data_IF_591178734602
#
_entry.id   IF_591178734602
#
_cell.length_a   1.000
_cell.length_b   1.000
_cell.length_c   1.000
_cell.angle_alpha   90.00
_cell.angle_beta   90.00
_cell.angle_gamma   90.00
#
_symmetry.space_group_name_H-M   'P 1'
#
loop_
_entity.id
_entity.type
_entity.pdbx_description
1 polymer ?
#
# COMPACT_ATOMS: atom_id res chain seq x y z
N UNK A 1 28.37 -2.33 12.92
CA UNK A 1 28.93 -1.64 11.33
C UNK A 1 27.60 -1.33 10.57
N UNK A 2 27.53 0.21 10.27
CA UNK A 2 26.09 0.00 9.39
C UNK A 2 26.53 -0.18 8.39
N UNK A 3 25.35 -1.03 7.32
CA UNK A 3 25.38 -1.49 6.32
C UNK A 3 25.16 -0.13 5.16
N UNK A 4 26.44 -0.28 4.07
CA UNK A 4 26.13 0.83 2.83
C UNK A 4 24.94 0.78 2.08
N UNK A 5 24.34 1.68 1.78
CA UNK A 5 23.07 1.59 1.03
C UNK A 5 23.73 0.84 -0.80
N UNK A 6 25.05 0.70 -0.89
CA UNK A 6 25.50 -0.57 -1.84
C UNK A 6 25.70 -1.67 -1.47
N UNK A 7 25.66 -1.97 0.07
CA UNK A 7 25.57 -3.31 0.17
C UNK A 7 24.38 -3.48 0.51
N UNK A 8 23.04 -2.67 0.89
CA UNK A 8 21.49 -2.89 0.46
C UNK A 8 21.53 -3.53 -0.99
N UNK A 9 21.79 -2.84 -0.91
CA UNK A 9 21.52 -2.89 -3.44
C UNK A 9 22.31 -3.93 -3.70
N UNK A 10 23.40 -4.17 -3.20
CA UNK A 10 23.95 -5.43 -3.74
C UNK A 10 23.52 -6.58 -3.16
N UNK A 11 22.94 -6.57 -2.22
CA UNK A 11 21.91 -7.83 -1.52
C UNK A 11 20.66 -8.23 -2.08
N UNK A 12 20.30 -7.65 -3.03
CA UNK A 12 19.22 -8.00 -2.87
C UNK A 12 18.88 -8.75 -4.21
N UNK A 13 18.52 -10.05 -3.94
CA UNK A 13 18.29 -11.08 -4.65
C UNK A 13 17.71 -10.81 -6.08
N UNK A 14 17.50 -10.04 -6.53
CA UNK A 14 17.04 -9.59 -7.88
C UNK A 14 18.31 -9.00 -8.65
N UNK A 15 19.17 -8.98 -8.28
CA UNK A 15 20.37 -8.22 -8.68
C UNK A 15 21.39 -9.34 -8.46
N UNK A 16 21.32 -10.11 -7.38
CA UNK A 16 22.10 -11.35 -6.98
C UNK A 16 21.64 -12.60 -8.41
N UNK A 17 20.59 -12.78 -8.98
CA UNK A 17 20.16 -12.83 -9.99
C UNK A 17 19.37 -12.78 -11.03
N UNK A 18 20.42 -11.87 -11.67
CA UNK A 18 20.05 -11.20 -12.78
C UNK A 18 20.11 -11.98 -13.79
N UNK A 19 18.39 -11.85 -14.85
CA UNK A 19 18.80 -12.70 -16.06
C UNK A 19 16.97 -12.80 -16.72
N UNK A 20 17.05 -13.99 -17.38
CA UNK A 20 15.98 -14.37 -17.80
C UNK A 20 15.52 -15.28 -17.32
N UNK A 21 15.06 -15.10 -16.05
CA UNK A 21 13.97 -15.66 -15.16
C UNK A 21 13.03 -15.07 -14.14
N UNK A 22 11.96 -16.01 -14.08
CA UNK A 22 10.68 -15.05 -13.33
C UNK A 22 11.16 -14.13 -12.23
N UNK A 23 12.54 -14.53 -11.36
CA UNK A 23 12.01 -13.04 -10.17
C UNK A 23 12.61 -11.63 -11.13
N UNK A 24 13.69 -11.66 -11.89
CA UNK A 24 14.13 -10.34 -12.63
C UNK A 24 12.86 -9.96 -13.63
N UNK A 25 12.23 -10.73 -14.28
CA UNK A 25 10.64 -10.14 -14.95
C UNK A 25 9.77 -9.74 -13.26
N UNK A 26 9.29 -10.50 -12.80
CA UNK A 26 8.71 -9.73 -11.82
C UNK A 26 8.74 -8.40 -11.19
N UNK A 27 10.00 -9.02 -11.06
CA UNK A 27 10.80 -7.61 -10.42
C UNK A 27 10.53 -5.85 -11.24
N UNK A 28 10.59 -6.30 -12.78
CA UNK A 28 10.82 -5.72 -13.67
C UNK A 28 9.03 -4.45 -14.00
N UNK A 29 8.48 -6.30 -14.05
CA UNK A 29 6.60 -6.22 -13.78
C UNK A 29 6.34 -4.74 -12.46
N UNK A 30 6.65 -5.13 -11.62
CA UNK A 30 6.62 -4.77 -10.11
C UNK A 30 7.16 -3.01 -10.05
N UNK A 31 7.84 -2.66 -11.03
CA UNK A 31 8.75 -1.36 -11.15
C UNK A 31 7.39 -0.48 -12.05
N UNK A 32 7.11 -1.61 -13.25
CA UNK A 32 6.66 -0.37 -14.30
C UNK A 32 5.30 -0.35 -13.27
N UNK A 33 4.37 -1.80 -13.05
CA UNK A 33 3.03 -1.36 -12.34
C UNK A 33 3.18 -0.32 -11.32
N UNK A 34 4.02 0.08 -10.74
CA UNK A 34 4.66 0.47 -9.52
C UNK A 34 4.36 2.14 -10.15
N UNK A 35 5.04 2.74 -11.46
CA UNK A 35 5.20 4.02 -12.00
C UNK A 35 4.29 4.25 -12.97
N UNK A 36 3.36 2.93 -13.41
CA UNK A 36 2.47 3.11 -14.74
C UNK A 36 1.64 2.86 -14.31
N UNK A 37 1.04 2.58 -12.70
CA UNK A 37 -0.33 2.21 -12.32
C UNK A 37 -0.43 3.23 -10.93
N UNK A 38 0.46 2.31 -10.24
CA UNK A 38 0.04 2.89 -8.70
C UNK A 38 0.56 4.28 -8.50
N UNK A 39 1.32 4.95 -9.11
CA UNK A 39 1.64 6.50 -8.30
C UNK A 39 1.00 7.14 -8.91
N UNK A 40 0.58 7.07 -10.52
CA UNK A 40 -0.41 8.01 -11.09
C UNK A 40 -1.97 7.72 -10.76
N UNK A 41 -1.88 6.68 -9.72
CA UNK A 41 -3.62 6.43 -9.03
C UNK A 41 -3.58 7.30 -7.89
N UNK A 42 -2.27 7.29 -6.68
CA UNK A 42 -1.85 7.95 -6.00
C UNK A 42 -2.21 9.89 -5.80
N UNK A 43 -1.39 10.01 -7.23
CA UNK A 43 -1.56 11.19 -7.69
C UNK A 43 -2.92 11.65 -8.08
N UNK A 44 -4.09 10.77 -8.78
CA UNK A 44 -5.00 11.02 -9.00
C UNK A 44 -5.87 10.87 -7.71
N UNK A 45 -6.00 10.55 -6.89
CA UNK A 45 -6.34 10.51 -5.32
C UNK A 45 -6.14 11.85 -4.98
N UNK A 46 -4.51 12.06 -4.81
CA UNK A 46 -4.21 13.18 -4.07
C UNK A 46 -5.34 14.53 -5.36
N UNK A 47 -4.69 14.87 -6.47
CA UNK A 47 -5.76 15.64 -7.39
C UNK A 47 -7.59 15.88 -7.04
N UNK A 48 -8.05 14.68 -6.44
CA UNK A 48 -9.07 14.96 -6.21
C UNK A 48 -9.52 15.22 -4.43
N UNK A 49 -8.34 15.13 -3.71
CA UNK A 49 -8.79 15.54 -2.20
C UNK A 49 -8.28 16.91 -2.44
N UNK A 50 -7.60 17.34 -3.11
CA UNK A 50 -7.61 19.18 -3.41
C UNK A 50 -8.41 19.98 -3.98
N UNK A 51 -8.94 19.38 -4.67
CA UNK A 51 -10.42 19.83 -5.37
C UNK A 51 -11.51 19.54 -4.70
N UNK A 52 -11.46 18.81 -3.48
CA UNK A 52 -12.62 18.36 -2.72
C UNK A 52 -12.94 19.27 -1.74
N UNK A 53 -14.51 19.08 -1.70
CA UNK A 53 -14.90 20.41 -0.43
C UNK A 53 -15.28 19.75 0.63
N UNK A 54 -15.21 18.27 0.46
CA UNK A 54 -15.80 16.97 1.48
C UNK A 54 -14.68 15.56 1.04
N UNK A 55 -14.28 15.04 2.26
CA UNK A 55 -13.89 13.68 2.02
C UNK A 55 -14.45 12.62 3.20
N UNK A 56 -15.86 13.08 2.75
CA UNK A 56 -16.98 11.88 3.92
C UNK A 56 -16.78 10.46 3.41
N UNK A 57 -16.87 10.62 1.83
CA UNK A 57 -16.69 8.82 1.43
C UNK A 57 -15.41 8.62 1.25
N UNK A 58 -14.26 9.01 2.19
CA UNK A 58 -12.91 8.55 2.26
C UNK A 58 -12.27 8.31 3.87
N UNK A 59 -12.60 6.97 4.18
CA UNK A 59 -11.83 6.48 5.23
C UNK A 59 -10.38 6.94 5.88
N UNK A 60 -10.22 7.30 6.79
CA UNK A 60 -8.96 7.84 6.79
C UNK A 60 -8.14 6.61 7.44
N UNK A 61 -8.61 5.71 8.29
CA UNK A 61 -8.29 4.16 8.11
C UNK A 61 -7.18 3.75 7.49
N UNK A 62 -7.91 3.98 6.18
CA UNK A 62 -7.32 2.84 5.11
C UNK A 62 -5.91 3.90 4.41
N UNK A 63 -6.01 4.82 5.09
CA UNK A 63 -4.86 5.95 4.75
C UNK A 63 -3.94 5.67 5.67
N UNK A 64 -4.07 6.16 7.29
CA UNK A 64 -3.08 5.69 8.27
C UNK A 64 -2.78 4.52 8.07
N UNK A 65 -3.15 2.96 7.97
CA UNK A 65 -2.83 1.73 8.00
C UNK A 65 -2.11 1.59 6.81
N UNK A 66 -2.39 2.31 5.52
CA UNK A 66 -1.02 2.22 4.19
C UNK A 66 0.24 2.89 4.87
N UNK A 67 0.31 4.28 5.36
CA UNK A 67 1.02 4.79 5.91
C UNK A 67 2.37 3.72 6.65
N UNK A 68 1.61 3.00 7.56
CA UNK A 68 2.50 2.55 8.97
C UNK A 68 2.78 1.20 7.45
N UNK A 69 1.66 0.51 7.70
CA UNK A 69 2.37 -0.79 6.28
C UNK A 69 3.20 -0.64 5.36
N UNK A 70 3.52 0.39 4.96
CA UNK A 70 4.67 1.10 4.07
C UNK A 70 5.89 0.82 4.60
N UNK A 71 5.72 1.36 5.77
CA UNK A 71 6.95 1.26 6.95
C UNK A 71 7.55 -0.31 7.89
N UNK A 72 6.70 -1.07 7.48
CA UNK A 72 6.90 -2.01 7.96
C UNK A 72 7.31 -3.01 6.60
N UNK A 73 6.81 -2.74 5.40
CA UNK A 73 7.01 -3.21 4.31
C UNK A 73 8.03 -2.90 3.44
N UNK A 74 8.74 -1.94 4.00
CA UNK A 74 10.36 -1.27 3.12
C UNK A 74 11.36 -2.07 4.37
N UNK A 75 11.11 -2.24 5.93
CA UNK A 75 11.84 -3.21 6.68
C UNK A 75 12.10 -4.81 6.05
N UNK A 76 10.98 -5.25 6.24
CA UNK A 76 10.52 -6.44 5.67
C UNK A 76 11.33 -6.84 4.13
N UNK A 77 10.89 -5.43 3.03
CA UNK A 77 11.65 -5.73 2.28
C UNK A 77 13.32 -5.97 2.08
N UNK A 78 13.97 -4.56 3.10
CA UNK A 78 15.34 -5.28 3.54
C UNK A 78 15.82 -6.65 4.22
N UNK A 79 15.33 -6.96 4.64
CA UNK A 79 15.28 -8.17 5.63
C UNK A 79 15.24 -9.85 4.67
N UNK A 80 14.57 -9.49 3.82
CA UNK A 80 14.47 -10.59 3.03
C UNK A 80 15.38 -10.35 1.92
N UNK A 81 15.90 -9.48 1.37
CA UNK A 81 16.11 -8.97 -0.11
C UNK A 81 15.48 -8.81 -0.94
N UNK A 82 14.34 -8.14 -0.80
CA UNK A 82 13.83 -7.85 -2.24
C UNK A 82 13.54 -6.46 -2.14
N UNK A 83 13.92 -6.14 -4.22
CA UNK A 83 14.17 -5.02 -4.66
C UNK A 83 13.19 -4.46 -4.97
N UNK A 84 12.09 -5.17 -5.16
CA UNK A 84 10.83 -5.21 -5.85
C UNK A 84 9.65 -4.24 -3.99
N UNK A 85 10.01 -4.72 -3.07
CA UNK A 85 9.57 -4.67 -1.73
C UNK A 85 10.23 -2.23 -1.84
N UNK A 86 11.26 -2.66 -1.17
CA UNK A 86 12.15 -1.63 -1.22
C UNK A 86 11.47 -0.25 -2.41
N UNK A 87 12.06 -0.49 -3.21
CA UNK A 87 11.09 0.41 -4.55
C UNK A 87 10.00 0.61 -4.76
N UNK A 88 9.11 -0.46 -4.00
CA UNK A 88 7.44 -0.06 -4.21
C UNK A 88 7.31 1.21 -3.13
N UNK A 89 7.97 0.64 -1.85
CA UNK A 89 8.08 1.61 -0.40
C UNK A 89 8.30 2.57 -0.36
N UNK A 90 9.77 2.85 -1.01
CA UNK A 90 10.30 4.31 -1.27
C UNK A 90 9.54 4.95 -1.92
N UNK A 91 8.92 4.60 -3.36
CA UNK A 91 7.72 5.25 -4.24
C UNK A 91 6.54 6.07 -3.61
N UNK A 92 5.91 4.68 -3.57
CA UNK A 92 4.70 5.16 -3.07
C UNK A 92 4.06 5.54 -1.02
N UNK A 93 5.28 4.82 -0.09
CA UNK A 93 5.54 5.65 1.11
C UNK A 93 4.67 6.83 1.35
N UNK A 94 5.66 7.85 0.58
CA UNK A 94 5.83 9.19 0.74
C UNK A 94 4.53 9.88 0.33
N UNK A 95 3.71 9.34 -0.47
CA UNK A 95 2.51 9.89 -1.01
C UNK A 95 1.32 9.44 -0.25
N UNK A 96 1.50 8.47 0.49
CA UNK A 96 0.11 8.26 1.98
C UNK A 96 0.47 9.04 2.57
N UNK A 97 1.68 9.62 2.93
CA UNK A 97 1.81 10.74 4.02
C UNK A 97 1.31 12.04 3.35
N UNK A 98 1.40 12.43 2.38
CA UNK A 98 1.06 13.40 1.47
C UNK A 98 -0.54 13.53 1.45
N UNK A 99 -1.41 12.60 1.05
CA UNK A 99 -2.29 12.12 1.22
C UNK A 99 -3.25 12.09 2.79
N UNK A 100 -2.83 11.44 3.44
CA UNK A 100 -2.82 11.44 4.98
C UNK A 100 -2.86 12.66 5.99
N UNK A 101 -1.57 13.54 5.31
CA UNK A 101 -1.33 15.33 5.08
C UNK A 101 -3.14 16.15 5.04
N UNK A 102 -3.44 15.71 3.47
CA UNK A 102 -4.59 16.70 2.74
C UNK A 102 -5.79 16.44 3.83
N UNK A 103 -6.01 14.98 4.41
CA UNK A 103 -6.99 14.43 4.92
C UNK A 103 -7.35 14.87 6.35
N UNK A 104 -6.05 15.08 7.05
CA UNK A 104 -6.34 16.10 8.17
C UNK A 104 -6.70 17.56 7.98
N UNK A 105 -6.14 18.01 6.92
CA UNK A 105 -6.54 19.44 6.58
C UNK A 105 -7.95 19.46 6.22
N UNK A 106 -8.74 18.84 5.68
CA UNK A 106 -10.19 18.87 5.48
C UNK A 106 -11.18 18.43 6.48
N UNK A 107 -11.12 17.44 7.42
CA UNK A 107 -12.04 16.98 8.01
C UNK A 107 -10.96 16.90 10.01
N UNK A 108 -9.42 16.90 9.73
CA UNK A 108 -9.12 16.88 11.29
C UNK A 108 -9.04 15.04 11.41
N UNK A 109 -8.23 14.78 12.33
CA UNK A 109 -8.18 13.43 13.00
C UNK A 109 -9.37 13.27 14.13
N UNK A 110 -9.94 12.17 14.28
CA UNK A 110 -10.46 11.51 15.10
C UNK A 110 -9.29 11.17 16.58
N UNK A 111 -9.49 11.12 17.86
CA UNK A 111 -9.01 10.64 18.94
C UNK A 111 -8.56 9.00 18.69
N UNK A 112 -9.21 7.99 17.80
CA UNK A 112 -8.93 6.59 17.49
C UNK A 112 -7.86 6.74 16.58
N UNK A 113 -8.45 7.52 15.31
CA UNK A 113 -7.29 7.87 13.95
C UNK A 113 -6.10 7.99 14.49
N UNK A 114 -6.03 9.33 15.47
CA UNK A 114 -4.75 9.35 15.70
C UNK A 114 -4.05 8.46 16.90
N UNK A 115 -4.78 7.72 17.25
CA UNK A 115 -4.37 6.65 18.32
C UNK A 115 -3.99 5.64 17.00
N UNK A 116 -4.26 5.42 16.17
CA UNK A 116 -4.13 4.08 15.29
C UNK A 116 -2.81 4.71 14.33
N UNK A 117 -2.62 5.54 14.28
CA UNK A 117 -1.23 6.22 13.28
C UNK A 117 -0.44 6.10 14.55
N UNK A 118 -0.05 6.57 15.80
CA UNK A 118 0.94 6.10 16.95
C UNK A 118 1.22 4.60 16.85
N UNK A 119 0.27 3.88 16.87
CA UNK A 119 0.64 2.34 17.26
C UNK A 119 0.95 2.13 16.19
N UNK A 120 1.17 2.61 14.31
CA UNK A 120 1.47 2.27 13.56
C UNK A 120 2.96 2.46 13.33
N UNK A 121 3.07 4.00 13.87
CA UNK A 121 4.38 4.32 14.06
C UNK A 121 5.47 3.78 15.26
N UNK A 122 4.78 3.50 16.34
CA UNK A 122 5.11 2.50 17.35
C UNK A 122 5.40 0.81 16.87
N UNK A 123 4.38 0.24 15.83
CA UNK A 123 5.06 -0.74 15.66
C UNK A 123 5.79 -0.90 14.31
N UNK A 124 6.40 0.30 13.94
CA UNK A 124 7.41 0.43 12.81
C UNK A 124 8.73 0.49 13.34
N UNK A 125 8.91 1.20 14.75
CA UNK A 125 9.98 1.10 15.62
C UNK A 125 10.30 -0.16 16.01
N UNK A 126 8.98 -0.61 16.94
CA UNK A 126 9.75 -2.33 17.40
C UNK A 126 10.20 -2.92 16.12
N UNK A 127 9.71 -3.34 14.77
CA UNK A 127 9.60 -3.92 14.19
C UNK A 127 11.36 -3.78 13.83
N UNK A 128 11.71 -2.39 13.65
CA UNK A 128 13.12 -2.09 13.80
C UNK A 128 14.48 -2.96 14.63
N UNK A 129 13.72 -2.72 15.88
CA UNK A 129 14.11 -3.16 16.78
C UNK A 129 14.42 -4.27 17.06
N UNK A 130 13.25 -5.55 16.69
CA UNK A 130 13.17 -7.12 17.04
C UNK A 130 13.86 -7.48 15.48
N UNK A 131 14.14 -9.11 15.83
CA UNK A 131 14.50 -10.01 14.47
C UNK A 131 13.67 -10.31 14.03
N UNK A 132 12.42 -10.20 14.00
CA UNK A 132 10.97 -10.97 13.70
C UNK A 132 10.42 -10.51 12.37
N UNK A 133 10.88 -9.76 11.40
CA UNK A 133 10.74 -9.32 10.29
C UNK A 133 9.56 -9.47 9.69
N UNK A 134 9.55 -11.30 9.26
CA UNK A 134 8.38 -11.65 8.95
C UNK A 134 7.19 -11.70 9.83
N UNK A 135 6.97 -12.13 10.91
CA UNK A 135 6.21 -12.33 11.53
C UNK A 135 5.55 -11.09 11.99
N UNK A 136 5.98 -9.79 11.72
CA UNK A 136 5.70 -8.09 11.76
C UNK A 136 5.21 -7.73 10.58
N UNK A 137 5.82 -8.43 9.67
CA UNK A 137 4.96 -8.43 8.37
C UNK A 137 3.56 -9.04 7.81
N UNK A 138 3.70 -10.02 8.44
CA UNK A 138 2.27 -11.32 8.52
C UNK A 138 1.40 -9.76 9.41
N UNK A 139 1.61 -10.09 10.45
CA UNK A 139 0.90 -9.25 11.22
C UNK A 139 0.22 -7.83 10.93
N UNK A 140 1.25 -7.28 10.34
CA UNK A 140 0.71 -5.64 9.78
C UNK A 140 -0.14 -6.29 8.63
N UNK A 141 0.19 -6.93 8.02
CA UNK A 141 -0.54 -6.99 6.52
C UNK A 141 -2.20 -7.95 7.01
N UNK A 142 -2.29 -8.40 8.13
CA UNK A 142 -3.75 -8.96 7.96
C UNK A 142 -4.20 -7.35 8.69
N UNK A 143 -3.86 -6.64 9.94
CA UNK A 143 -4.17 -5.74 10.17
C UNK A 143 -4.78 -4.38 8.90
N UNK A 144 -3.73 -4.72 7.95
CA UNK A 144 -3.71 -3.84 6.61
C UNK A 144 -5.31 -3.99 5.71
N UNK A 145 -5.96 -5.30 5.99
CA UNK A 145 -6.81 -5.39 5.10
C UNK A 145 -7.61 -5.00 5.98
N UNK A 146 -8.10 -4.36 7.03
CA UNK A 146 -8.82 -3.59 7.78
C UNK A 146 -9.18 -1.98 6.96
N UNK A 147 -8.35 -1.50 6.55
CA UNK A 147 -8.16 -0.79 5.50
C UNK A 147 -9.23 -0.08 4.31
N UNK A 148 -9.27 -1.12 3.63
CA UNK A 148 -10.14 -1.60 2.45
C UNK A 148 -11.38 -1.89 2.66
N UNK A 149 -11.31 -2.87 4.12
CA UNK A 149 -12.76 -3.46 4.64
C UNK A 149 -13.72 -2.10 5.39
N UNK A 150 -12.89 -0.90 6.16
CA UNK A 150 -13.87 0.16 6.15
C UNK A 150 -13.85 0.92 5.78
N UNK A 151 -12.92 1.01 4.43
CA UNK A 151 -13.32 2.10 3.43
C UNK A 151 -14.71 1.35 2.75
N UNK A 152 -15.12 0.50 2.93
CA UNK A 152 -16.25 -0.40 1.61
C UNK A 152 -17.57 0.43 2.93
N UNK A 153 -17.33 -0.04 4.25
CA UNK A 153 -18.51 0.38 5.26
C UNK A 153 -18.49 1.94 5.59
N UNK A 154 -17.13 2.60 5.31
CA UNK A 154 -17.60 3.80 5.04
C UNK A 154 -18.35 4.64 3.83
N UNK A 155 -18.15 3.74 2.79
CA UNK A 155 -18.50 4.56 1.58
C UNK A 155 -20.47 4.02 1.99
N UNK A 156 -20.55 2.39 2.27
CA UNK A 156 -21.72 2.12 2.71
C UNK A 156 -22.54 2.67 3.47
N UNK A 157 -22.09 3.28 4.70
CA UNK A 157 -22.99 4.16 5.49
C UNK A 157 -23.02 5.14 5.25
N UNK A 158 -22.26 6.21 4.79
CA UNK A 158 -22.18 7.30 3.99
C UNK A 158 -23.09 7.78 2.73
N UNK A 159 -23.09 6.67 1.74
CA UNK A 159 -24.17 6.37 0.69
C UNK A 159 -23.31 7.30 -0.07
N UNK A 160 -22.26 7.48 -0.18
CA UNK A 160 -21.36 8.67 -1.24
C UNK A 160 -19.90 7.80 -1.22
N UNK A 161 -19.24 8.47 -2.59
CA UNK A 161 -17.78 7.87 -2.61
C UNK A 161 -16.97 8.92 -2.37
N UNK A 162 -17.94 10.26 -2.53
CA UNK A 162 -17.08 11.51 -2.17
C UNK A 162 -15.87 11.91 -1.74
N UNK A 163 -14.92 12.88 -2.63
CA UNK A 163 -13.13 12.45 -2.28
C UNK A 163 -11.92 11.31 -2.82
N UNK A 164 -13.38 10.34 -3.20
CA UNK A 164 -12.51 9.08 -3.15
C UNK A 164 -12.57 8.62 -4.84
N UNK A 165 -11.06 8.63 -5.27
CA UNK A 165 -11.24 8.07 -6.53
C UNK A 165 -11.08 6.59 -6.65
N UNK A 166 -12.03 6.33 -7.63
CA UNK A 166 -12.15 4.81 -7.88
C UNK A 166 -10.85 4.22 -8.18
N UNK A 167 -10.05 4.53 -9.12
CA UNK A 167 -8.52 4.44 -10.18
C UNK A 167 -8.01 4.17 -8.61
N UNK A 168 -7.72 4.85 -7.84
CA UNK A 168 -6.71 4.16 -6.75
C UNK A 168 -7.31 2.53 -6.12
N UNK A 169 -8.62 2.37 -5.99
CA UNK A 169 -8.48 0.82 -5.52
C UNK A 169 -8.72 -0.05 -7.35
N UNK A 170 -9.14 0.18 -8.20
CA UNK A 170 -8.63 -0.94 -9.35
C UNK A 170 -7.56 -0.44 -9.96
N UNK A 171 -6.81 0.26 -9.96
CA UNK A 171 -4.76 0.14 -9.70
C UNK A 171 -4.34 -0.79 -9.05
N UNK A 172 -4.79 -0.63 -7.74
CA UNK A 172 -4.24 -1.76 -6.70
C UNK A 172 -4.34 -2.82 -6.97
N UNK A 173 -5.81 -3.13 -7.07
CA UNK A 173 -6.17 -4.55 -7.36
C UNK A 173 -5.75 -5.22 -8.94
N UNK A 174 -5.45 -4.67 -9.37
CA UNK A 174 -4.50 -5.24 -11.16
C UNK A 174 -3.51 -5.51 -10.66
N UNK A 175 -2.75 -4.78 -9.57
CA UNK A 175 -0.80 -4.87 -9.54
C UNK A 175 -0.80 -6.02 -8.13
N UNK A 176 -1.67 -6.10 -7.49
CA UNK A 176 -2.17 -7.82 -6.56
C UNK A 176 -1.98 -8.87 -7.50
N UNK A 177 -2.03 -8.96 -8.75
CA UNK A 177 -2.08 -9.70 -9.45
C UNK A 177 -0.63 -10.66 -9.88
N UNK A 178 0.09 -9.44 -10.12
CA UNK A 178 1.61 -9.56 -10.31
C UNK A 178 2.51 -9.64 -9.29
N UNK A 179 1.71 -9.01 -8.21
CA UNK A 179 2.75 -9.49 -6.62
C UNK A 179 2.28 -10.43 -6.51
N UNK A 180 1.32 -11.15 -6.36
CA UNK A 180 1.15 -13.17 -6.54
C UNK A 180 2.47 -13.88 -7.00
N UNK A 181 2.24 -13.37 -8.45
CA UNK A 181 3.22 -13.85 -9.07
C UNK A 181 5.23 -13.81 -9.00
N UNK A 182 5.04 -12.59 -8.33
CA UNK A 182 6.31 -11.78 -7.39
C UNK A 182 6.76 -12.41 -6.59
N UNK A 183 5.92 -12.48 -5.36
CA UNK A 183 5.95 -13.29 -4.35
C UNK A 183 6.32 -14.57 -4.76
N UNK A 184 5.62 -15.58 -5.32
CA UNK A 184 5.99 -17.16 -5.71
C UNK A 184 7.41 -17.31 -6.10
N UNK A 185 7.67 -16.13 -7.02
CA UNK A 185 8.94 -16.17 -7.65
C UNK A 185 10.18 -15.81 -6.13
N UNK A 186 9.81 -15.08 -5.72
CA UNK A 186 10.47 -14.96 -4.38
C UNK A 186 10.63 -16.21 -3.16
N UNK A 187 9.46 -17.24 -3.48
CA UNK A 187 8.86 -18.28 -2.73
C UNK A 187 8.79 -17.91 -1.37
N UNK A 188 8.12 -16.49 -1.05
CA UNK A 188 7.76 -15.78 -0.25
C UNK A 188 6.30 -16.05 -0.32
N UNK A 189 5.66 -16.80 0.56
CA UNK A 189 4.06 -17.07 0.38
C UNK A 189 3.41 -15.91 0.96
N UNK A 190 3.95 -15.07 2.06
CA UNK A 190 3.18 -14.22 2.67
C UNK A 190 3.21 -12.93 2.17
N UNK A 191 4.10 -12.44 0.96
CA UNK A 191 3.86 -11.49 -0.33
C UNK A 191 2.42 -11.87 -0.96
N UNK A 192 2.82 -13.73 -1.72
CA UNK A 192 1.63 -13.98 -2.34
C UNK A 192 0.51 -13.76 -1.88
N UNK A 193 -0.02 -14.60 -0.76
CA UNK A 193 -1.14 -14.64 -0.04
C UNK A 193 -1.55 -12.72 0.71
N UNK A 194 -1.14 -11.94 1.24
CA UNK A 194 -1.39 -11.08 1.27
C UNK A 194 -1.73 -10.17 0.36
N UNK A 195 -1.16 -10.13 -1.24
CA UNK A 195 -1.40 -9.92 -2.65
C UNK A 195 -2.85 -10.37 -3.22
N UNK A 196 -2.76 -11.76 -2.70
CA UNK A 196 -4.43 -12.21 -3.27
C UNK A 196 -5.49 -11.51 -2.26
N UNK A 197 -5.55 -11.10 -1.05
CA UNK A 197 -6.33 -10.92 -0.27
C UNK A 197 -6.97 -9.06 -0.58
N UNK A 198 -5.40 -8.42 -0.88
CA UNK A 198 -5.15 -7.24 -0.87
C UNK A 198 -6.52 -7.00 -2.45
N UNK A 199 -5.56 -7.70 -3.24
CA UNK A 199 -6.69 -7.91 -4.81
C UNK A 199 -7.73 -8.02 -4.51
N UNK A 200 -8.19 -8.93 -3.72
CA UNK A 200 -10.28 -9.15 -3.69
C UNK A 200 -10.77 -7.86 -2.85
N UNK A 201 -10.06 -7.31 -2.04
CA UNK A 201 -10.58 -6.20 -1.15
C UNK A 201 -10.48 -4.51 -1.92
N UNK A 202 -9.78 -4.56 -2.62
CA UNK A 202 -9.40 -3.53 -3.27
C UNK A 202 -10.52 -3.14 -4.70
N UNK A 203 -10.62 -4.55 -5.44
CA UNK A 203 -11.73 -4.77 -6.67
C UNK A 203 -13.15 -4.97 -6.04
N UNK A 204 -13.24 -5.18 -4.76
CA UNK A 204 -14.52 -5.01 -4.03
C UNK A 204 -14.78 -3.26 -3.81
N UNK A 205 -13.79 -2.89 -3.28
CA UNK A 205 -13.75 -1.05 -3.20
C UNK A 205 -13.90 -0.59 -4.39
N UNK A 206 -13.30 -0.75 -5.46
CA UNK A 206 -13.90 -0.32 -6.88
C UNK A 206 -15.26 -0.54 -7.23
N UNK A 207 -15.41 -2.04 -7.38
CA UNK A 207 -16.91 -1.92 -7.52
C UNK A 207 -18.22 -1.13 -6.98
N UNK A 208 -17.65 -1.13 -5.32
CA UNK A 208 -18.94 -0.07 -4.29
C UNK A 208 -18.15 1.52 -5.15
N UNK A 209 -17.41 1.93 -5.43
CA UNK A 209 -17.14 3.36 -5.24
C UNK A 209 -17.51 3.75 -7.00
N UNK A 210 -17.69 2.88 -7.86
CA UNK A 210 -18.46 2.98 -9.22
C UNK A 210 -19.69 2.98 -9.22
N UNK A 211 -20.18 1.83 -8.16
CA UNK A 211 -21.60 2.12 -7.74
C UNK A 211 -22.24 2.90 -7.25
N UNK A 212 -21.49 4.00 -6.69
CA UNK A 212 -22.38 5.36 -5.90
C UNK A 212 -22.41 5.96 -6.60
N UNK A 213 -21.28 6.36 -7.48
CA UNK A 213 -20.08 7.42 -8.18
C UNK A 213 -20.16 7.06 -9.75
N UNK A 214 -20.91 6.51 -10.82
CA UNK A 214 -21.06 6.42 -12.04
C UNK A 214 -20.27 6.91 -12.86
N UNK A 215 -20.14 8.21 -13.15
CA UNK A 215 -19.87 9.46 -13.66
C UNK A 215 -18.28 9.75 -13.76
N UNK A 216 -17.69 9.18 -12.23
CA UNK A 216 -16.17 9.35 -12.18
C UNK A 216 -15.37 8.65 -12.84
N UNK A 217 -15.98 7.72 -13.96
CA UNK A 217 -14.96 6.77 -14.44
C UNK A 217 -14.13 7.02 -15.70
N UNK A 218 -15.15 8.23 -16.12
CA UNK A 218 -15.00 9.01 -17.55
C UNK A 218 -13.95 9.39 -17.61
#
# INVERSE_FOLDING_TARGET
>A
MSASLIDVLSGVQEYQQWGYNALTFGFLCTVVLTLALQLPSELAQLKTLWSATSADGVDTTLIVTMTGYFGIFLIYGADVGSGGLLFNSLMLGPWFFIILWRLWRIKGFTANEGLVLCLWMLAVVIDVMFPWKAYFYMAASVIAFSGPLKQIKTMKEKGTSAGFNPRFALMWGIVCVFWIFYGLALKDLFIAGTALVFGVLYMQTYRLAVRLDPTRIK
#
